data_IF_909229681395
#
_entry.id   IF_909229681395
#
_cell.length_a   1.000
_cell.length_b   1.000
_cell.length_c   1.000
_cell.angle_alpha   90.00
_cell.angle_beta   90.00
_cell.angle_gamma   90.00
#
_symmetry.space_group_name_H-M   'P 1'
#
loop_
_entity.id
_entity.type
_entity.pdbx_description
1 polymer ?
#
# COMPACT_ATOMS: atom_id res chain seq x y z
N UNK A 1 -2.31 11.88 2.98
CA UNK A 1 -2.28 10.81 2.31
C UNK A 1 -3.86 10.40 1.92
N UNK A 2 -3.85 10.15 0.53
CA UNK A 2 -4.85 9.58 0.23
C UNK A 2 -5.11 7.95 -0.47
N UNK A 3 -5.94 7.38 -0.32
CA UNK A 3 -6.04 5.71 -1.00
C UNK A 3 -6.94 5.98 -2.51
N UNK A 4 -5.84 4.56 -3.57
CA UNK A 4 -6.44 4.66 -4.65
C UNK A 4 -6.68 3.49 -5.09
N UNK A 5 -7.25 3.06 -5.99
CA UNK A 5 -6.82 1.10 -6.98
C UNK A 5 -6.52 1.84 -8.34
N UNK A 6 -5.09 1.39 -8.20
CA UNK A 6 -4.67 1.80 -9.76
C UNK A 6 -4.82 0.29 -10.66
N UNK A 7 -4.63 -0.21 -12.17
CA UNK A 7 -4.82 -1.05 -12.73
C UNK A 7 -3.19 -1.39 -13.14
N UNK A 8 -3.05 -2.77 -13.00
CA UNK A 8 -1.32 -3.31 -13.85
C UNK A 8 -1.80 -4.33 -14.66
N UNK A 9 -0.69 -4.99 -14.82
CA UNK A 9 -0.33 -6.38 -16.07
C UNK A 9 -1.81 -7.45 -14.84
N UNK A 10 -1.48 -7.72 -13.87
CA UNK A 10 -1.86 -8.23 -13.08
C UNK A 10 -3.11 -8.32 -12.25
N UNK A 11 -3.92 -7.07 -13.02
CA UNK A 11 -4.92 -6.42 -12.31
C UNK A 11 -5.01 -5.17 -11.68
N UNK A 12 -6.29 -5.27 -10.88
CA UNK A 12 -6.67 -4.07 -9.92
C UNK A 12 -6.16 -4.21 -8.58
N UNK A 13 -4.85 -3.44 -8.49
CA UNK A 13 -4.04 -2.70 -6.84
C UNK A 13 -4.21 -1.89 -6.36
N UNK A 14 -4.08 -1.97 -5.02
CA UNK A 14 -3.96 -0.94 -3.88
C UNK A 14 -2.80 0.05 -4.20
N UNK A 15 -3.40 1.61 -3.96
CA UNK A 15 -2.16 2.10 -4.27
C UNK A 15 -2.36 3.24 -2.89
N UNK A 16 -1.11 3.85 -2.61
CA UNK A 16 -1.04 4.94 -1.31
C UNK A 16 -0.54 6.47 -1.79
N UNK A 17 -1.31 7.00 -2.40
CA UNK A 17 -1.11 8.09 -2.90
C UNK A 17 -0.40 9.28 -2.17
N UNK A 18 0.87 9.88 -2.41
CA UNK A 18 1.63 10.83 -1.34
C UNK A 18 1.89 11.90 -2.62
N UNK A 19 2.59 13.18 -1.75
CA UNK A 19 3.18 13.92 -2.69
C UNK A 19 4.30 13.55 -3.85
N UNK A 20 5.08 12.76 -3.37
CA UNK A 20 6.42 12.20 -3.96
C UNK A 20 5.56 11.18 -4.97
N UNK A 21 4.43 10.59 -4.82
CA UNK A 21 3.46 9.42 -5.94
C UNK A 21 3.11 8.57 -5.55
N UNK A 22 2.98 7.56 -6.18
CA UNK A 22 1.76 6.43 -5.76
C UNK A 22 2.72 5.09 -5.04
N UNK A 23 2.78 4.84 -3.93
CA UNK A 23 3.43 3.56 -3.45
C UNK A 23 2.22 2.19 -3.93
N UNK A 24 3.01 1.38 -4.25
CA UNK A 24 2.62 0.06 -4.66
C UNK A 24 2.73 -0.72 -3.49
N UNK A 25 1.30 -1.09 -2.53
CA UNK A 25 0.97 -1.46 -1.75
C UNK A 25 1.96 -3.19 -1.29
N UNK A 26 1.47 -3.83 -2.77
CA UNK A 26 1.57 -4.97 -2.41
C UNK A 26 3.12 -5.82 -2.82
N UNK A 27 3.84 -4.57 -3.28
CA UNK A 27 5.58 -4.56 -3.81
C UNK A 27 6.13 -4.30 -2.10
N UNK A 28 5.61 -3.03 -1.29
CA UNK A 28 6.14 -2.55 -0.32
C UNK A 28 5.46 -3.37 0.81
N UNK A 29 4.55 -3.88 1.04
CA UNK A 29 4.35 -5.18 1.61
C UNK A 29 5.49 -6.42 2.06
N UNK A 30 5.91 -6.98 0.70
CA UNK A 30 6.70 -7.83 0.26
C UNK A 30 8.44 -7.58 0.50
N UNK A 31 7.90 -6.29 0.19
CA UNK A 31 9.85 -5.76 1.15
C UNK A 31 10.41 -5.24 2.04
N UNK A 32 9.32 -5.20 3.05
CA UNK A 32 8.46 -5.33 4.44
C UNK A 32 8.88 -5.94 5.46
N UNK A 33 8.58 -7.07 4.65
CA UNK A 33 8.38 -8.52 4.84
C UNK A 33 7.12 -8.86 5.91
N UNK A 34 6.17 -7.96 6.06
CA UNK A 34 4.99 -7.85 6.40
C UNK A 34 3.84 -8.94 6.14
N UNK A 35 3.57 -8.77 7.05
CA UNK A 35 2.33 -10.76 7.24
C UNK A 35 1.31 -9.82 5.97
N UNK A 36 1.16 -11.05 4.82
CA UNK A 36 0.23 -10.54 4.32
C UNK A 36 -1.37 -10.37 4.19
N UNK A 37 -1.74 -11.09 5.77
CA UNK A 37 -3.21 -10.97 6.60
C UNK A 37 -3.01 -9.02 7.13
N UNK A 38 -1.74 -8.71 7.95
CA UNK A 38 -1.67 -7.14 8.26
C UNK A 38 -2.14 -6.11 7.30
N UNK A 39 -1.92 -6.41 5.69
CA UNK A 39 -1.69 -5.66 5.04
C UNK A 39 -2.93 -5.65 3.79
N UNK A 40 -4.23 -4.63 3.43
CA UNK A 40 -4.87 -4.99 2.72
C UNK A 40 -4.52 -4.60 1.14
N UNK A 41 -4.71 -5.56 0.67
CA UNK A 41 -4.49 -5.89 -0.89
C UNK A 41 -5.75 -5.07 -1.86
N UNK A 42 -7.12 -5.26 -1.05
CA UNK A 42 -8.25 -4.07 -1.91
C UNK A 42 -8.48 -2.93 -0.70
N UNK A 43 -9.24 -1.76 -1.88
CA UNK A 43 -10.07 -0.82 -0.72
C UNK A 43 -11.15 -1.64 -0.13
N UNK A 44 -11.69 -2.62 -0.41
CA UNK A 44 -12.92 -3.35 0.31
C UNK A 44 -12.30 -3.80 1.29
N UNK A 45 -10.92 -4.19 1.88
CA UNK A 45 -10.15 -4.95 2.97
C UNK A 45 -9.88 -3.76 4.04
N UNK A 46 -9.65 -2.38 3.13
CA UNK A 46 -9.54 -1.38 3.75
C UNK A 46 -11.09 -0.57 4.50
N UNK A 47 -11.74 -0.36 3.71
CA UNK A 47 -13.14 0.27 4.52
C UNK A 47 -13.32 -1.29 5.58
N UNK A 48 -13.37 -2.45 5.80
CA UNK A 48 -14.16 -3.29 6.08
C UNK A 48 -12.60 -3.52 7.89
N UNK A 49 -11.40 -3.06 7.72
CA UNK A 49 -9.90 -3.48 8.15
C UNK A 49 -10.15 -2.19 9.56
N UNK A 50 -11.13 -0.99 9.34
CA UNK A 50 -10.74 -0.19 9.97
C UNK A 50 -9.36 0.89 10.42
N UNK A 51 -9.31 1.95 11.00
CA UNK A 51 -8.09 2.85 11.40
C UNK A 51 -6.71 1.91 11.69
N UNK A 52 -6.91 0.59 12.22
CA UNK A 52 -5.74 -0.29 12.48
C UNK A 52 -4.96 -0.32 11.01
N UNK A 53 -5.38 -0.52 10.31
CA UNK A 53 -5.01 -0.56 8.19
C UNK A 53 -4.46 0.70 7.97
N UNK A 54 -5.20 2.12 8.54
CA UNK A 54 -4.23 3.21 8.37
C UNK A 54 -3.15 2.91 8.57
N UNK A 55 -2.82 2.70 10.07
CA UNK A 55 -1.46 2.83 10.37
C UNK A 55 -0.76 1.74 9.85
N UNK A 56 -1.22 0.68 9.52
CA UNK A 56 -0.31 -0.41 8.39
C UNK A 56 0.27 0.24 7.69
N UNK A 57 -0.37 0.95 6.84
CA UNK A 57 -0.55 1.37 5.55
C UNK A 57 0.54 2.80 5.48
N UNK A 58 0.49 3.09 6.58
CA UNK A 58 1.48 4.69 6.75
C UNK A 58 2.58 4.06 7.37
N UNK A 59 2.85 2.81 7.54
CA UNK A 59 4.37 2.62 8.09
C UNK A 59 4.68 1.85 6.74
N UNK A 60 3.68 1.29 5.61
CA UNK A 60 4.31 1.16 4.50
C UNK A 60 4.81 2.17 3.78
N UNK A 61 4.44 3.61 4.06
CA UNK A 61 4.75 4.30 3.22
C UNK A 61 6.05 5.12 3.54
N UNK A 62 6.20 4.99 5.26
CA UNK A 62 7.70 5.01 5.27
C UNK A 62 8.52 4.22 4.64
N UNK A 63 8.37 2.82 4.72
CA UNK A 63 9.08 2.05 3.95
C UNK A 63 9.68 2.27 3.15
N UNK A 64 8.35 2.26 1.88
CA UNK A 64 8.33 2.87 0.65
C UNK A 64 9.67 4.19 0.40
N UNK A 65 10.16 5.23 1.34
CA UNK A 65 10.21 6.55 1.55
C UNK A 65 11.72 6.39 0.67
N UNK A 66 12.89 4.81 1.74
CA UNK A 66 13.60 4.35 1.82
C UNK A 66 14.21 3.74 0.37
N UNK A 67 13.14 3.20 -0.60
CA UNK A 67 13.13 2.33 -1.32
C UNK A 67 12.63 3.26 -2.65
N UNK A 68 13.51 3.74 -3.67
CA UNK A 68 12.79 4.04 -5.49
C UNK A 68 11.93 3.16 -5.74
N UNK A 69 12.10 1.51 -5.72
CA UNK A 69 11.92 0.94 -6.53
C UNK A 69 9.94 0.65 -6.27
N UNK A 70 9.50 0.94 -4.99
CA UNK A 70 8.40 0.92 -4.23
C UNK A 70 7.29 2.15 -5.04
N UNK A 71 8.06 2.95 -5.64
CA UNK A 71 6.84 4.10 -6.34
C UNK A 71 6.72 3.81 -7.97
N UNK A 72 5.60 4.13 -8.39
CA UNK A 72 4.70 4.45 -9.45
C UNK A 72 4.57 5.76 -10.22
#
# INVERSE_FOLDING_TARGET
MQLLTYRNEDGLRLGVRTERGVVDVARARLKAGMDAAAIPATMAEVIAGGPQVITALEALVAVAQADPSLWL
#
